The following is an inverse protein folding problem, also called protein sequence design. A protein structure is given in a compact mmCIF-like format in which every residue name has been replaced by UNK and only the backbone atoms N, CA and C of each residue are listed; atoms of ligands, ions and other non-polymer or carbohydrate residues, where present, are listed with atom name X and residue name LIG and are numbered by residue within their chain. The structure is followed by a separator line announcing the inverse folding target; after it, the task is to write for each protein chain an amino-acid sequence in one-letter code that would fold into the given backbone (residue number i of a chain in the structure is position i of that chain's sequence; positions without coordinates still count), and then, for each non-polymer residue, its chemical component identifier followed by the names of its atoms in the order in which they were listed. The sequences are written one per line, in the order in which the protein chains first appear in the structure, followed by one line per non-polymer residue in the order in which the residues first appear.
data_IF_962106222035
#
_entry.id   IF_962106222035
#
_cell.length_a   1.000
_cell.length_b   1.000
_cell.length_c   1.000
_cell.angle_alpha   90.00
_cell.angle_beta   90.00
_cell.angle_gamma   90.00
#
_symmetry.space_group_name_H-M   'P 1'
#
loop_
_entity.id
_entity.type
_entity.pdbx_description
1 polymer ?
#
# COMPACT_ATOMS: atom_id res chain seq x y z
N UNK A 1 -4.06 2.92 -9.95
CA UNK A 1 -4.56 4.01 -8.95
C UNK A 1 -5.73 3.75 -7.83
N UNK A 2 -5.67 4.04 -6.99
CA UNK A 2 -6.76 3.99 -6.21
C UNK A 2 -8.50 4.29 -6.67
N UNK A 3 -9.34 3.93 -6.52
CA UNK A 3 -10.45 4.40 -7.30
C UNK A 3 -10.79 5.74 -6.47
N UNK A 4 -10.24 6.06 -5.66
CA UNK A 4 -10.88 7.51 -5.16
C UNK A 4 -10.35 8.62 -6.04
N UNK A 5 -9.62 8.33 -6.86
CA UNK A 5 -8.97 9.21 -8.32
C UNK A 5 -10.08 9.13 -9.16
N UNK A 6 -11.06 10.47 -9.08
CA UNK A 6 -12.08 10.63 -10.00
C UNK A 6 -11.16 11.76 -10.88
N UNK A 7 -11.26 12.09 -12.08
CA UNK A 7 -11.15 12.44 -13.46
C UNK A 7 -9.16 12.54 -13.63
N UNK A 8 -8.26 13.04 -14.30
CA UNK A 8 -7.20 12.60 -14.82
C UNK A 8 -6.18 12.85 -13.50
N UNK A 9 -5.48 12.04 -13.63
CA UNK A 9 -4.30 11.97 -12.36
C UNK A 9 -2.78 11.84 -12.97
N UNK A 10 -1.89 12.71 -12.10
CA UNK A 10 -0.77 12.88 -12.75
C UNK A 10 0.03 12.67 -11.56
N UNK A 11 1.20 11.36 -11.70
CA UNK A 11 2.33 11.38 -10.83
C UNK A 11 3.15 12.50 -10.31
N UNK A 12 3.31 12.66 -9.04
CA UNK A 12 4.28 13.92 -8.42
C UNK A 12 5.55 13.06 -7.52
N UNK A 13 7.02 13.79 -8.11
CA UNK A 13 7.62 13.26 -6.58
C UNK A 13 8.17 14.98 -6.40
N UNK A 14 8.01 14.75 -4.82
CA UNK A 14 8.22 15.80 -4.02
C UNK A 14 9.98 15.40 -3.43
N UNK A 15 9.92 14.21 -3.07
CA UNK A 15 11.36 13.82 -2.57
C UNK A 15 11.88 12.75 -2.96
N UNK A 16 12.98 12.87 -2.79
CA UNK A 16 14.34 11.45 -2.82
C UNK A 16 14.56 10.75 -1.83
N UNK A 17 15.14 9.34 -2.08
CA UNK A 17 15.77 8.83 -0.94
C UNK A 17 14.89 8.47 0.32
N UNK A 18 15.69 7.89 1.56
CA UNK A 18 14.83 7.46 2.48
C UNK A 18 15.99 7.29 3.59
N UNK A 19 15.65 8.11 4.91
CA UNK A 19 16.63 7.91 5.75
C UNK A 19 16.59 6.59 6.34
N UNK A 20 15.88 5.74 6.03
CA UNK A 20 15.59 4.45 6.85
C UNK A 20 16.52 3.35 6.54
N UNK A 21 16.82 2.17 6.84
CA UNK A 21 17.68 0.88 6.19
C UNK A 21 17.23 0.19 6.58
N UNK A 22 15.77 -0.07 6.49
CA UNK A 22 14.89 -1.33 6.42
C UNK A 22 15.67 -2.13 5.29
N UNK A 23 15.92 -3.81 6.19
CA UNK A 23 16.74 -4.72 5.18
C UNK A 23 16.02 -5.08 4.09
N UNK A 24 14.70 -5.44 4.15
CA UNK A 24 14.00 -5.67 2.54
C UNK A 24 13.52 -5.02 1.83
N UNK A 25 14.56 -3.43 2.13
CA UNK A 25 14.09 -2.52 1.09
C UNK A 25 15.47 -1.81 0.27
N UNK A 26 15.44 -2.01 -1.25
CA UNK A 26 16.78 -1.75 -1.66
C UNK A 26 16.89 -0.15 -1.76
N UNK A 27 16.30 0.66 -1.62
CA UNK A 27 16.23 2.33 -0.90
C UNK A 27 17.46 2.54 -0.71
N UNK A 28 18.56 2.19 -0.15
CA UNK A 28 19.99 2.28 0.33
C UNK A 28 20.63 2.30 -0.69
N UNK A 29 20.35 1.07 -2.04
CA UNK A 29 21.44 1.40 -3.09
C UNK A 29 20.93 2.29 -4.16
N UNK A 30 19.47 2.14 -4.36
CA UNK A 30 19.16 2.78 -5.41
C UNK A 30 18.57 4.43 -5.42
N UNK A 31 18.81 4.61 -4.23
CA UNK A 31 18.62 6.58 -3.94
C UNK A 31 19.85 6.57 -2.77
N UNK A 32 20.13 6.09 -1.92
CA UNK A 32 20.93 6.47 -0.89
C UNK A 32 20.40 6.70 0.65
N UNK A 33 20.86 6.99 1.57
CA UNK A 33 20.06 7.16 2.61
C UNK A 33 19.96 8.65 2.89
N UNK A 34 20.18 9.55 2.13
CA UNK A 34 19.76 10.68 2.24
C UNK A 34 18.68 11.15 1.26
N UNK A 35 17.63 11.75 2.65
CA UNK A 35 16.24 12.29 1.97
C UNK A 35 16.55 13.91 1.97
N UNK A 36 15.98 13.74 0.33
CA UNK A 36 16.08 15.15 -0.35
C UNK A 36 14.92 15.86 -0.52
N UNK A 37 14.25 17.09 -0.26
CA UNK A 37 13.14 17.10 -0.47
C UNK A 37 12.99 17.91 -1.47
N UNK A 38 12.14 18.79 -2.45
CA UNK A 38 12.09 20.03 -3.03
C UNK A 38 11.50 21.08 -2.06
N UNK A 39 11.36 22.18 -2.50
CA UNK A 39 10.70 23.28 -1.21
C UNK A 39 9.22 22.94 -1.72
N UNK A 40 8.50 22.91 -0.95
CA UNK A 40 6.94 23.25 -0.80
C UNK A 40 6.32 23.74 -2.27
N UNK A 41 6.85 24.93 -2.14
CA UNK A 41 6.56 26.04 -3.30
C UNK A 41 6.46 25.70 -4.28
N UNK A 42 7.96 25.20 -4.81
CA UNK A 42 8.07 24.16 -6.32
C UNK A 42 6.94 23.10 -6.47
N UNK A 43 6.82 22.45 -5.63
CA UNK A 43 6.15 21.38 -5.72
C UNK A 43 4.67 21.94 -5.95
N UNK A 44 4.35 22.32 -5.33
CA UNK A 44 2.60 22.91 -5.28
C UNK A 44 2.52 23.61 -6.81
N UNK A 45 3.57 25.04 -6.84
CA UNK A 45 3.42 24.97 -8.42
C UNK A 45 3.53 24.81 -9.72
N UNK A 46 4.22 23.19 -9.45
CA UNK A 46 4.29 22.06 -10.69
C UNK A 46 2.82 21.46 -10.50
N UNK A 47 2.45 21.66 -9.59
CA UNK A 47 0.78 20.58 -9.60
C UNK A 47 0.20 21.49 -9.80
N UNK A 48 0.51 23.11 -9.57
CA UNK A 48 -0.66 24.03 -10.04
C UNK A 48 -0.51 24.39 -11.71
N UNK A 49 0.66 24.44 -12.08
CA UNK A 49 0.83 24.37 -13.57
C UNK A 49 0.16 22.84 -14.34
N UNK A 50 0.25 21.86 -14.11
CA UNK A 50 -0.51 20.38 -14.17
C UNK A 50 -1.76 20.73 -14.06
N UNK A 51 -2.29 21.07 -12.92
CA UNK A 51 -4.16 21.18 -12.94
C UNK A 51 -4.01 22.26 -13.97
N UNK A 52 -3.74 23.53 -14.49
CA UNK A 52 -4.08 24.41 -15.08
C UNK A 52 -3.51 24.19 -16.69
N UNK A 53 -2.32 23.37 -17.18
CA UNK A 53 -2.27 22.94 -18.57
C UNK A 53 -3.31 21.87 -18.82
N UNK A 54 -3.10 21.05 -18.40
CA UNK A 54 -3.80 19.39 -18.53
C UNK A 54 -4.71 19.30 -17.79
N UNK A 55 -5.71 19.91 -16.80
CA UNK A 55 -6.76 19.53 -16.46
C UNK A 55 -6.66 18.47 -15.46
N UNK A 56 -5.62 18.24 -14.41
CA UNK A 56 -5.03 17.36 -13.50
C UNK A 56 -6.36 17.60 -12.31
N UNK A 57 -7.00 16.81 -12.10
CA UNK A 57 -7.74 17.01 -10.93
C UNK A 57 -7.23 15.83 -9.42
N UNK A 58 -6.33 15.25 -9.94
CA UNK A 58 -5.26 14.17 -8.88
C UNK A 58 -3.85 14.20 -9.42
N UNK A 59 -3.42 14.03 -8.01
CA UNK A 59 -1.84 13.93 -7.83
C UNK A 59 -1.44 12.68 -7.23
N UNK A 60 -0.56 11.92 -7.46
CA UNK A 60 0.18 10.89 -6.82
C UNK A 60 1.13 11.21 -6.46
N UNK A 61 1.65 10.88 -4.87
CA UNK A 61 2.76 11.19 -4.78
C UNK A 61 3.75 10.04 -4.69
N UNK A 62 4.71 9.66 -5.97
CA UNK A 62 5.05 8.44 -5.78
C UNK A 62 6.86 8.77 -5.05
N UNK A 63 6.57 9.45 -4.02
CA UNK A 63 7.84 9.11 -3.41
C UNK A 63 8.04 7.71 -2.36
N UNK A 64 9.18 7.24 -2.14
CA UNK A 64 9.62 6.50 -1.39
C UNK A 64 8.68 6.46 0.27
N UNK A 65 9.36 7.74 1.02
CA UNK A 65 8.63 8.71 1.61
C UNK A 65 8.29 10.14 1.96
N UNK A 66 7.37 10.39 1.38
CA UNK A 66 6.71 11.83 0.69
C UNK A 66 7.02 12.35 2.43
N UNK A 67 6.69 11.98 3.53
CA UNK A 67 6.66 12.79 4.77
C UNK A 67 7.81 12.23 5.58
N UNK A 68 8.68 13.10 6.30
CA UNK A 68 9.61 12.93 7.02
C UNK A 68 9.63 14.13 7.91
N UNK A 69 9.55 15.08 7.09
CA UNK A 69 9.73 16.54 8.45
C UNK A 69 8.07 17.22 8.36
N UNK A 70 7.68 17.31 9.63
CA UNK A 70 6.30 17.83 9.99
C UNK A 70 6.32 19.03 9.39
N UNK A 71 7.57 20.33 9.49
CA UNK A 71 7.44 21.20 8.88
C UNK A 71 7.23 21.31 7.56
N UNK A 72 7.87 20.30 6.44
CA UNK A 72 7.83 20.45 5.38
C UNK A 72 6.16 20.44 4.53
N UNK A 73 5.67 19.19 5.25
CA UNK A 73 3.82 18.83 4.86
C UNK A 73 2.98 19.91 5.45
N UNK A 74 3.36 20.38 6.60
CA UNK A 74 2.51 21.58 6.92
C UNK A 74 2.55 23.00 5.95
N UNK A 75 3.72 23.22 5.64
CA UNK A 75 3.53 24.35 4.82
C UNK A 75 3.08 23.82 3.50
N UNK A 76 3.15 22.68 3.11
CA UNK A 76 2.91 22.27 1.88
C UNK A 76 1.01 22.27 1.95
N UNK A 77 0.90 21.57 2.76
CA UNK A 77 -0.81 21.81 3.05
C UNK A 77 -1.39 23.43 3.35
N UNK A 78 -0.55 23.98 3.75
CA UNK A 78 -0.96 25.82 4.24
C UNK A 78 -1.29 26.53 2.89
N UNK A 79 -0.23 26.22 1.87
CA UNK A 79 -0.10 26.92 0.65
C UNK A 79 -1.39 26.32 -0.59
N UNK A 80 -1.42 24.98 -0.07
CA UNK A 80 -2.72 24.31 -1.21
C UNK A 80 -3.76 25.14 -0.66
N UNK A 81 -4.34 25.07 0.30
CA UNK A 81 -5.46 25.77 1.44
C UNK A 81 -5.99 27.27 1.42
N UNK A 82 -4.43 27.92 1.27
CA UNK A 82 -4.51 29.45 1.27
C UNK A 82 -4.55 29.74 -0.44
N UNK A 83 -4.39 28.83 -1.41
CA UNK A 83 -4.30 29.28 -2.94
C UNK A 83 -5.86 28.57 -3.48
N UNK A 84 -6.72 28.37 -2.61
CA UNK A 84 -7.86 27.90 -3.18
C UNK A 84 -8.60 27.03 -3.84
N UNK A 85 -7.56 26.79 -4.54
CA UNK A 85 -7.29 25.20 -5.69
C UNK A 85 -8.08 24.21 -5.11
N UNK A 86 -8.76 23.55 -6.37
CA UNK A 86 -9.24 22.54 -5.71
C UNK A 86 -9.32 20.82 -6.81
N UNK A 87 -8.31 20.40 -5.90
CA UNK A 87 -7.75 19.29 -6.56
C UNK A 87 -7.75 18.46 -4.98
N UNK A 88 -7.25 16.84 -5.64
CA UNK A 88 -7.46 15.74 -4.63
C UNK A 88 -6.02 15.32 -5.41
N UNK A 89 -5.13 14.70 -3.81
CA UNK A 89 -3.98 14.25 -4.10
C UNK A 89 -3.95 13.10 -2.74
N UNK A 90 -2.96 11.95 -3.36
CA UNK A 90 -2.61 11.24 -2.25
C UNK A 90 -1.11 10.82 -2.21
N UNK A 91 -1.19 9.57 -1.02
CA UNK A 91 0.20 9.25 -0.59
C UNK A 91 0.28 7.57 -0.84
N UNK A 92 0.41 6.55 -1.58
CA UNK A 92 0.21 5.53 -2.43
C UNK A 92 1.31 5.06 -1.39
N UNK A 93 2.63 5.60 -1.60
CA UNK A 93 3.71 4.63 -1.01
C UNK A 93 3.51 4.66 0.57
N UNK A 94 4.23 3.82 0.97
CA UNK A 94 3.64 3.59 2.56
C UNK A 94 4.57 4.90 3.43
N UNK A 95 3.62 5.59 3.72
CA UNK A 95 4.24 6.52 4.75
C UNK A 95 4.31 6.37 6.10
N UNK A 96 5.10 6.98 6.93
CA UNK A 96 5.50 6.70 8.19
C UNK A 96 4.97 7.97 9.09
N UNK A 97 4.21 7.30 10.16
CA UNK A 97 3.56 8.03 11.39
C UNK A 97 4.39 8.61 11.80
N UNK A 98 5.37 9.14 12.23
CA UNK A 98 6.76 9.61 13.42
C UNK A 98 6.15 11.22 12.81
N UNK A 99 6.00 11.65 11.61
CA UNK A 99 5.18 13.39 11.63
C UNK A 99 3.99 13.51 11.33
N UNK A 100 3.02 12.47 11.54
CA UNK A 100 1.53 12.81 11.48
C UNK A 100 0.90 12.39 12.63
N UNK A 101 0.47 13.93 13.10
CA UNK A 101 -0.54 14.13 14.31
C UNK A 101 -1.92 14.24 14.17
N UNK A 102 -2.41 14.79 14.54
CA UNK A 102 -3.87 15.08 14.34
C UNK A 102 -4.19 16.65 13.97
N UNK A 103 -3.14 17.36 13.98
CA UNK A 103 -2.64 19.03 13.58
C UNK A 103 -2.69 18.50 12.04
N UNK A 104 -1.34 17.65 11.82
CA UNK A 104 -1.65 17.48 10.47
C UNK A 104 -2.19 16.43 9.52
N UNK A 105 -3.00 15.78 10.40
CA UNK A 105 -3.88 14.91 9.76
C UNK A 105 -5.14 15.67 9.09
N UNK A 106 -5.37 16.94 9.75
CA UNK A 106 -6.66 17.99 9.35
C UNK A 106 -6.25 18.75 8.37
N UNK A 107 -4.92 19.30 8.19
CA UNK A 107 -4.15 20.07 7.32
C UNK A 107 -3.97 19.06 5.95
N UNK A 108 -3.36 17.64 5.81
CA UNK A 108 -3.69 16.81 4.92
C UNK A 108 -5.33 16.60 4.53
N UNK A 109 -5.96 16.46 5.07
CA UNK A 109 -7.57 16.16 4.38
C UNK A 109 -7.86 17.57 4.33
N UNK A 110 -7.32 18.83 4.47
CA UNK A 110 -8.26 20.18 4.13
C UNK A 110 -7.37 20.57 3.38
N UNK A 111 -6.58 20.12 2.41
CA UNK A 111 -5.32 20.47 1.47
C UNK A 111 -6.10 19.81 0.41
N UNK A 112 -7.23 18.33 0.49
CA UNK A 112 -7.31 17.60 -0.79
C UNK A 112 -6.49 16.31 -0.26
N UNK A 113 -5.58 15.95 0.33
CA UNK A 113 -5.50 14.76 0.77
C UNK A 113 -6.71 13.73 0.81
N UNK A 114 -6.40 12.36 0.34
CA UNK A 114 -7.85 11.68 0.56
C UNK A 114 -7.39 10.04 0.50
N UNK A 115 -6.53 9.55 0.08
CA UNK A 115 -5.62 8.26 0.14
C UNK A 115 -4.31 8.67 1.19
N UNK A 116 -4.12 8.11 1.87
CA UNK A 116 -2.67 7.48 2.87
C UNK A 116 -2.64 6.13 3.07
N UNK A 117 -1.29 5.49 2.78
CA UNK A 117 -0.88 4.20 2.65
C UNK A 117 0.09 4.58 4.14
N UNK A 118 -0.02 3.28 5.15
CA UNK A 118 0.69 2.93 5.84
C UNK A 118 1.38 1.85 5.86
N UNK A 119 2.53 1.52 6.05
CA UNK A 119 4.01 0.69 6.20
C UNK A 119 3.93 0.36 7.29
N UNK A 120 3.58 -0.40 8.15
CA UNK A 120 3.51 -1.05 9.60
C UNK A 120 5.07 -1.85 9.39
N UNK A 121 4.56 -2.82 8.42
CA UNK A 121 5.33 -3.89 7.54
C UNK A 121 5.14 -5.32 8.65
N UNK A 122 5.21 -5.22 9.78
CA UNK A 122 4.95 -6.19 11.28
C UNK A 122 3.89 -6.06 12.28
N UNK A 123 3.24 -6.72 13.22
CA UNK A 123 2.68 -6.18 14.25
C UNK A 123 3.93 -7.14 14.97
N UNK A 124 4.75 -7.69 14.86
CA UNK A 124 5.97 -8.27 15.81
C UNK A 124 6.89 -7.57 16.11
N UNK A 125 7.03 -6.69 17.48
CA UNK A 125 8.21 -6.18 17.96
C UNK A 125 9.95 -6.75 17.51
N UNK A 126 9.99 -7.64 17.63
CA UNK A 126 11.10 -8.67 17.25
C UNK A 126 11.17 -8.95 15.66
N UNK A 127 10.36 -8.81 14.75
CA UNK A 127 10.24 -9.10 13.26
C UNK A 127 11.04 -7.28 13.16
N UNK A 128 9.87 -6.02 13.80
CA UNK A 128 10.05 -4.76 13.07
C UNK A 128 12.18 -4.65 13.79
N UNK A 129 12.47 -4.90 14.57
CA UNK A 129 14.07 -4.80 15.43
C UNK A 129 14.91 -6.06 14.09
N UNK A 130 14.45 -6.67 13.68
CA UNK A 130 15.56 -7.60 12.45
C UNK A 130 14.88 -6.74 11.51
N UNK A 131 14.31 -6.25 11.10
CA UNK A 131 14.05 -5.39 9.58
C UNK A 131 15.14 -4.33 10.04
N UNK A 132 15.10 -4.01 11.04
CA UNK A 132 15.98 -2.14 10.86
C UNK A 132 14.33 -1.53 11.16
N UNK A 133 13.27 -2.04 10.73
CA UNK A 133 12.09 -0.86 10.79
C UNK A 133 11.70 -0.22 12.39
N UNK A 134 12.48 0.92 12.29
CA UNK A 134 12.54 1.83 13.59
C UNK A 134 10.76 2.65 13.38
N UNK A 135 10.26 1.76 13.91
CA UNK A 135 8.52 2.51 14.22
C UNK A 135 8.20 1.94 15.49
N UNK A 136 7.29 2.65 16.35
CA UNK A 136 6.41 2.80 17.39
C UNK A 136 4.94 2.30 16.67
N UNK A 137 4.42 0.83 17.21
CA UNK A 137 3.06 0.43 17.21
C UNK A 137 2.11 1.25 17.40
N UNK A 138 2.16 1.99 18.35
CA UNK A 138 1.07 2.63 19.16
C UNK A 138 0.97 3.96 18.76
N UNK A 139 2.27 4.83 18.65
CA UNK A 139 2.41 6.00 17.42
C UNK A 139 1.66 6.14 16.67
N UNK A 140 2.12 4.96 15.59
CA UNK A 140 1.71 4.41 14.21
C UNK A 140 -0.20 4.31 14.52
N UNK A 141 -0.49 3.58 15.40
CA UNK A 141 -1.92 3.37 15.66
C UNK A 141 -2.83 4.84 15.91
N UNK A 142 -2.02 5.34 16.57
CA UNK A 142 -2.47 6.78 16.97
C UNK A 142 -2.71 7.84 15.93
N UNK A 143 -1.99 7.62 15.21
CA UNK A 143 -1.64 8.67 13.78
C UNK A 143 -2.67 8.01 12.84
N UNK A 144 -3.23 6.66 12.75
CA UNK A 144 -4.19 5.97 11.91
C UNK A 144 -5.32 6.67 12.38
N UNK A 145 -5.67 6.93 13.54
CA UNK A 145 -7.03 7.25 13.98
C UNK A 145 -7.25 8.65 13.85
N UNK A 146 -6.09 9.35 13.83
CA UNK A 146 -6.27 10.98 13.74
C UNK A 146 -6.68 10.72 12.28
N UNK A 147 -5.71 10.31 11.24
CA UNK A 147 -5.97 10.38 10.03
C UNK A 147 -7.59 9.97 9.69
N UNK A 148 -7.82 9.05 9.98
CA UNK A 148 -9.30 8.34 9.55
C UNK A 148 -10.83 9.28 10.14
N UNK A 149 -10.06 9.70 11.24
CA UNK A 149 -11.15 10.81 12.07
C UNK A 149 -11.51 12.26 11.11
N UNK A 150 -10.13 12.49 10.80
CA UNK A 150 -10.50 13.75 9.55
C UNK A 150 -10.68 13.05 8.52
N UNK A 151 -11.33 12.05 8.05
CA UNK A 151 -11.73 11.37 7.05
C UNK A 151 -10.83 10.90 5.71
N UNK A 152 -9.35 10.92 6.25
CA UNK A 152 -8.59 10.34 5.02
C UNK A 152 -8.93 8.74 4.59
N UNK A 153 -8.73 8.10 3.45
CA UNK A 153 -8.71 6.89 3.70
C UNK A 153 -7.56 6.39 3.76
N UNK A 154 -7.15 4.99 4.99
CA UNK A 154 -6.17 4.76 5.10
C UNK A 154 -6.34 3.22 4.42
N UNK A 155 -4.74 2.81 4.54
CA UNK A 155 -4.49 1.17 4.26
C UNK A 155 -3.55 1.23 4.51
N UNK A 156 -3.07 0.02 5.23
CA UNK A 156 -1.95 -0.63 5.61
C UNK A 156 -1.08 -1.70 4.59
N UNK A 157 -0.15 -1.54 4.61
CA UNK A 157 1.06 -2.98 4.20
C UNK A 157 1.17 -3.52 4.81
N UNK A 158 1.19 -4.94 4.91
CA UNK A 158 2.23 -5.82 5.57
C UNK A 158 3.19 -6.59 4.87
N UNK A 159 3.62 -7.08 5.47
CA UNK A 159 5.00 -8.34 4.93
C UNK A 159 4.68 -9.01 6.09
N UNK A 160 4.66 -10.71 5.30
CA UNK A 160 4.80 -11.73 6.28
C UNK A 160 5.26 -12.66 5.67
N UNK A 161 6.52 -13.32 6.30
CA UNK A 161 7.33 -14.81 5.86
C UNK A 161 8.90 -13.85 5.69
N UNK A 162 9.22 -12.81 6.37
CA UNK A 162 10.49 -13.21 6.72
C UNK A 162 11.23 -14.23 6.64
N UNK A 163 12.87 -14.12 6.32
CA UNK A 163 13.89 -15.30 6.39
C UNK A 163 13.82 -15.92 7.70
N UNK A 164 13.60 -15.19 8.78
CA UNK A 164 13.80 -16.02 10.06
C UNK A 164 12.16 -15.38 11.34
N UNK A 165 10.79 -15.49 10.29
CA UNK A 165 9.92 -15.24 10.95
C UNK A 165 9.56 -16.48 11.35
N UNK A 166 8.91 -16.66 12.48
CA UNK A 166 8.20 -17.35 12.81
C UNK A 166 6.46 -17.58 13.31
N UNK A 167 5.71 -18.82 13.46
CA UNK A 167 4.43 -18.71 13.33
C UNK A 167 4.00 -17.52 14.41
N UNK A 168 4.42 -17.64 15.78
CA UNK A 168 4.30 -16.67 16.68
C UNK A 168 4.30 -15.53 16.58
N UNK A 169 5.63 -15.14 15.58
CA UNK A 169 5.25 -13.75 15.14
C UNK A 169 4.25 -13.14 13.84
N UNK A 170 4.00 -13.99 13.51
CA UNK A 170 2.83 -13.99 12.48
C UNK A 170 1.67 -13.61 13.04
N UNK A 171 1.51 -14.65 13.96
CA UNK A 171 0.34 -14.22 15.14
C UNK A 171 -0.29 -13.03 15.31
N UNK A 172 1.36 -12.61 15.92
CA UNK A 172 1.35 -11.27 16.47
C UNK A 172 0.87 -9.87 15.33
N UNK A 173 1.39 -10.30 14.35
CA UNK A 173 0.94 -9.77 13.36
C UNK A 173 -0.24 -9.49 12.66
N UNK A 174 -1.08 -11.07 12.45
CA UNK A 174 -2.62 -10.98 12.38
C UNK A 174 -3.19 -10.25 13.42
N UNK A 175 -2.61 -10.06 14.88
CA UNK A 175 -3.16 -9.46 15.64
C UNK A 175 -3.48 -8.08 15.59
N UNK A 176 -2.31 -7.56 15.44
CA UNK A 176 -2.37 -6.19 14.81
C UNK A 176 -3.40 -5.56 13.89
N UNK A 177 -3.22 -6.66 12.58
CA UNK A 177 -4.66 -6.79 11.53
C UNK A 177 -5.96 -6.09 12.19
N UNK A 178 -6.06 -7.47 13.61
CA UNK A 178 -7.32 -7.19 14.19
C UNK A 178 -7.48 -6.01 14.70
N UNK A 179 -6.37 -5.43 15.27
CA UNK A 179 -6.14 -3.88 15.85
C UNK A 179 -6.46 -2.75 14.90
N UNK A 180 -5.95 -2.65 13.74
CA UNK A 180 -6.09 -1.67 12.53
C UNK A 180 -7.38 -1.94 11.99
N UNK A 181 -8.36 -3.36 12.05
CA UNK A 181 -9.40 -3.07 11.67
C UNK A 181 -10.77 -2.28 13.22
N UNK A 182 -10.67 -2.86 13.86
CA UNK A 182 -11.05 -2.01 15.24
C UNK A 182 -10.74 -0.89 14.94
N UNK A 183 -9.60 -0.12 14.71
CA UNK A 183 -9.57 1.44 14.33
C UNK A 183 -9.90 1.75 13.10
N UNK A 184 -10.21 1.17 12.27
CA UNK A 184 -11.27 1.23 11.27
C UNK A 184 -10.38 2.04 10.05
N UNK A 185 -9.10 1.14 9.84
CA UNK A 185 -8.31 1.22 8.43
C UNK A 185 -9.10 0.58 7.18
N UNK A 186 -9.25 1.40 6.18
CA UNK A 186 -9.90 0.94 5.09
C UNK A 186 -9.85 -0.33 4.52
N UNK A 187 -8.49 -0.67 4.31
CA UNK A 187 -8.10 -1.41 3.12
C UNK A 187 -6.45 -2.33 4.01
N UNK A 188 -6.27 -3.87 3.95
CA UNK A 188 -4.89 -4.20 4.55
C UNK A 188 -4.62 -4.90 3.34
N UNK A 189 -3.26 -4.73 3.05
CA UNK A 189 -2.50 -5.64 2.10
C UNK A 189 -1.51 -6.03 2.53
N UNK A 190 -1.94 -7.88 2.87
CA UNK A 190 -0.84 -9.28 3.71
C UNK A 190 0.26 -9.42 2.10
N UNK A 191 0.61 -9.04 2.13
CA UNK A 191 2.22 -9.57 0.82
C UNK A 191 3.19 -10.32 1.62
N UNK A 192 3.60 -12.05 0.99
CA UNK A 192 5.19 -12.50 1.29
C UNK A 192 6.22 -11.73 0.85
N UNK A 193 7.01 -11.76 1.80
CA UNK A 193 8.39 -11.61 1.78
C UNK A 193 8.90 -11.74 0.14
N UNK A 194 9.14 -10.91 -0.60
CA UNK A 194 9.88 -11.10 -1.71
C UNK A 194 11.56 -10.59 -1.75
N UNK A 195 12.64 -11.62 -2.13
CA UNK A 195 14.00 -11.17 -1.77
C UNK A 195 14.06 -9.57 -2.91
N UNK A 196 13.92 -8.70 -3.09
CA UNK A 196 14.30 -7.50 -3.80
C UNK A 196 15.76 -7.30 -3.99
N UNK A 197 16.67 -7.41 -5.21
CA UNK A 197 18.09 -7.06 -5.29
C UNK A 197 18.27 -6.10 -5.09
N UNK A 198 19.41 -5.64 -4.01
CA UNK A 198 20.04 -4.61 -3.78
C UNK A 198 19.35 -4.45 -2.35
N UNK A 199 18.66 -5.47 -1.68
CA UNK A 199 18.20 -5.13 -0.45
C UNK A 199 19.13 -6.00 0.47
N UNK A 200 19.58 -5.95 1.70
CA UNK A 200 20.35 -6.36 2.24
C UNK A 200 20.14 -7.97 2.71
N UNK A 201 18.53 -7.80 2.76
CA UNK A 201 18.42 -9.56 2.90
C UNK A 201 18.78 -10.65 1.47
N UNK A 202 18.35 -9.29 0.79
CA UNK A 202 18.66 -10.35 -0.35
C UNK A 202 20.14 -10.65 -0.22
N UNK A 203 20.83 -9.91 -0.59
CA UNK A 203 22.33 -9.57 -0.24
C UNK A 203 23.09 -10.99 0.57
N UNK A 204 22.05 -11.20 1.62
CA UNK A 204 22.36 -12.34 2.66
C UNK A 204 21.99 -13.59 2.34
N UNK A 205 20.71 -13.36 1.59
CA UNK A 205 20.36 -15.08 0.91
C UNK A 205 21.09 -15.39 0.30
N UNK A 206 21.75 -14.61 -0.85
CA UNK A 206 22.26 -14.53 -1.75
C UNK A 206 24.14 -15.54 -1.47
N UNK A 207 24.15 -14.99 -0.42
CA UNK A 207 25.90 -14.96 0.43
C UNK A 207 25.53 -16.35 0.92
N UNK A 208 24.33 -17.22 1.48
CA UNK A 208 23.87 -18.44 1.95
C UNK A 208 23.15 -18.86 1.19
N UNK A 209 23.45 -18.75 0.20
CA UNK A 209 23.52 -19.73 -1.33
C UNK A 209 21.15 -20.13 -1.55
N UNK A 210 20.75 -19.19 -1.04
CA UNK A 210 19.07 -19.84 -1.11
C UNK A 210 18.54 -18.82 -2.01
N UNK A 211 18.90 -17.91 -2.45
CA UNK A 211 18.46 -17.06 -4.36
C UNK A 211 18.87 -18.21 -5.62
N UNK A 212 17.81 -18.81 -5.73
CA UNK A 212 17.67 -19.38 -6.97
C UNK A 212 19.02 -18.06 -8.15
N UNK A 213 19.07 -18.44 -9.36
CA UNK A 213 19.39 -18.41 -10.47
C UNK A 213 18.55 -17.21 -11.08
N UNK A 214 19.02 -15.92 -11.69
CA UNK A 214 18.06 -15.23 -11.89
C UNK A 214 17.72 -15.73 -13.47
N UNK A 215 16.16 -16.00 -13.11
CA UNK A 215 15.59 -16.57 -14.21
C UNK A 215 14.14 -15.39 -14.52
N UNK A 216 13.48 -15.92 -15.24
CA UNK A 216 12.16 -15.33 -15.53
C UNK A 216 11.63 -15.56 -14.70
N UNK A 217 11.00 -16.71 -14.19
CA UNK A 217 10.44 -17.26 -12.71
C UNK A 217 11.17 -16.55 -11.27
N UNK A 218 11.84 -16.19 -11.62
CA UNK A 218 12.57 -15.79 -10.08
C UNK A 218 12.22 -13.82 -10.52
N UNK A 219 11.88 -13.36 -11.36
CA UNK A 219 11.40 -12.02 -11.30
C UNK A 219 10.02 -12.04 -11.28
N UNK A 220 8.83 -13.14 -11.66
CA UNK A 220 7.93 -13.09 -11.89
C UNK A 220 7.69 -12.99 -10.45
N UNK A 221 8.53 -14.40 -9.39
CA UNK A 221 7.95 -14.62 -8.34
C UNK A 221 8.09 -13.16 -7.19
N UNK A 222 8.84 -12.15 -7.72
CA UNK A 222 8.89 -10.86 -7.04
C UNK A 222 7.77 -10.14 -6.91
N UNK A 223 7.07 -10.53 -7.99
CA UNK A 223 5.43 -10.01 -8.13
C UNK A 223 4.60 -10.67 -7.39
N UNK A 224 4.75 -11.69 -6.65
CA UNK A 224 4.17 -12.58 -5.58
C UNK A 224 2.78 -11.45 -4.74
N UNK A 225 3.20 -10.36 -4.54
CA UNK A 225 2.33 -9.88 -3.82
C UNK A 225 1.08 -9.37 -4.33
N UNK A 226 1.29 -9.41 -5.82
CA UNK A 226 -0.43 -9.36 -6.69
C UNK A 226 -1.06 -10.45 -6.95
N UNK A 227 -0.73 -11.45 -6.41
CA UNK A 227 -0.76 -13.20 -6.78
C UNK A 227 -0.99 -13.54 -5.32
N UNK A 228 -2.45 -14.52 -5.10
CA UNK A 228 -3.09 -14.54 -3.92
C UNK A 228 -3.51 -15.99 -4.04
N UNK A 229 -2.98 -16.88 -5.14
CA UNK A 229 -2.90 -18.09 -5.37
C UNK A 229 -1.91 -18.70 -5.36
N UNK A 230 -0.51 -17.90 -5.48
CA UNK A 230 0.95 -18.11 -5.29
C UNK A 230 1.86 -17.56 -4.16
N UNK A 231 2.60 -18.15 -3.11
CA UNK A 231 2.69 -17.89 -2.58
C UNK A 231 3.67 -18.93 -2.02
N UNK A 232 5.27 -17.85 -1.92
CA UNK A 232 6.56 -18.71 -1.91
C UNK A 232 6.88 -18.15 -0.37
N UNK A 233 7.18 -18.69 0.29
CA UNK A 233 7.76 -18.37 1.30
C UNK A 233 9.32 -18.53 1.88
N UNK A 234 9.93 -17.79 2.29
CA UNK A 234 11.48 -17.44 2.75
C UNK A 234 11.86 -17.64 4.04
N UNK A 235 10.89 -17.86 4.79
CA UNK A 235 10.94 -17.99 6.35
C UNK A 235 11.52 -19.50 6.36
N UNK A 236 12.67 -19.46 7.15
CA UNK A 236 12.96 -21.42 7.69
C UNK A 236 11.86 -21.93 8.40
N UNK A 237 10.94 -21.55 9.09
CA UNK A 237 10.04 -21.98 10.24
C UNK A 237 8.69 -22.33 9.19
N UNK A 238 8.30 -21.45 8.47
CA UNK A 238 6.50 -21.14 7.69
C UNK A 238 7.05 -21.82 6.52
N UNK A 239 6.38 -22.91 5.92
CA UNK A 239 6.48 -22.96 4.37
C UNK A 239 5.32 -22.65 4.04
N UNK A 240 5.52 -22.84 2.32
CA UNK A 240 4.60 -22.36 1.72
C UNK A 240 3.13 -22.05 2.17
N UNK A 241 2.19 -23.07 1.89
CA UNK A 241 1.19 -23.79 2.25
C UNK A 241 0.98 -22.96 3.58
N UNK A 242 1.47 -22.95 4.78
CA UNK A 242 1.06 -22.15 6.07
C UNK A 242 1.44 -20.74 5.91
N UNK A 243 1.96 -20.43 5.08
CA UNK A 243 2.07 -18.91 4.38
C UNK A 243 0.84 -18.60 3.81
N UNK A 244 0.69 -19.36 2.94
CA UNK A 244 -0.60 -18.79 1.92
C UNK A 244 -1.92 -18.85 2.76
N UNK A 245 -1.88 -19.92 3.86
CA UNK A 245 -2.99 -20.11 4.37
C UNK A 245 -2.99 -18.79 5.33
N UNK A 246 -2.09 -17.90 5.99
CA UNK A 246 -1.75 -16.68 6.74
C UNK A 246 -2.28 -15.45 6.18
N UNK A 247 -1.77 -15.51 4.89
CA UNK A 247 -2.32 -14.66 3.56
C UNK A 247 -3.94 -14.26 3.84
N UNK A 248 -4.90 -15.24 3.18
CA UNK A 248 -5.85 -15.64 3.23
C UNK A 248 -6.54 -15.34 4.61
N UNK A 249 -6.30 -15.83 5.33
CA UNK A 249 -7.22 -15.85 6.92
C UNK A 249 -6.42 -14.54 7.31
N UNK A 250 -5.47 -13.89 7.51
CA UNK A 250 -5.48 -12.76 7.52
C UNK A 250 -5.96 -11.64 7.47
N UNK A 251 -6.56 -11.66 5.79
CA UNK A 251 -7.00 -10.75 5.07
C UNK A 251 -8.64 -11.03 5.54
N UNK A 252 -9.10 -12.23 5.49
CA UNK A 252 -10.40 -12.44 5.91
C UNK A 252 -11.00 -12.09 7.44
N UNK A 253 -10.21 -11.98 8.19
CA UNK A 253 -9.80 -11.82 9.96
C UNK A 253 -9.79 -10.59 9.89
N UNK A 254 -9.16 -9.44 9.32
CA UNK A 254 -9.05 -7.92 8.83
C UNK A 254 -10.75 -7.72 8.92
N UNK A 255 -11.43 -7.85 7.53
CA UNK A 255 -12.49 -7.48 6.88
C UNK A 255 -13.44 -8.11 7.48
N UNK A 256 -13.25 -9.18 8.13
CA UNK A 256 -14.86 -9.72 9.11
C UNK A 256 -14.70 -8.98 10.41
N UNK A 257 -13.72 -8.25 11.03
CA UNK A 257 -13.32 -7.74 11.91
C UNK A 257 -13.92 -6.11 11.77
N UNK A 258 -13.69 -6.05 10.78
CA UNK A 258 -14.07 -4.31 9.90
C UNK A 258 -15.48 -4.55 9.63
N UNK A 259 -16.07 -5.15 8.97
CA UNK A 259 -17.23 -5.18 8.38
C UNK A 259 -18.60 -5.75 9.80
N UNK A 260 -18.16 -6.42 11.10
CA UNK A 260 -18.28 -6.72 11.81
C UNK A 260 -18.70 -5.66 12.79
N UNK A 261 -17.47 -4.90 13.01
CA UNK A 261 -17.80 -3.55 13.72
C UNK A 261 -18.41 -2.42 13.07
N UNK A 262 -18.39 -1.91 11.81
CA UNK A 262 -19.01 -1.39 10.70
C UNK A 262 -19.80 -1.81 9.79
N UNK A 263 -20.98 -2.37 9.86
CA UNK A 263 -21.51 -3.24 9.03
C UNK A 263 -22.03 -2.21 7.48
N UNK A 264 -21.95 -0.53 8.13
CA UNK A 264 -22.20 0.10 6.94
C UNK A 264 -21.22 -0.07 5.79
N UNK A 265 -20.07 -0.04 5.90
CA UNK A 265 -18.94 -0.13 5.42
C UNK A 265 -19.31 -1.52 4.19
N UNK A 266 -19.56 -2.61 4.82
CA UNK A 266 -20.49 -3.57 3.74
C UNK A 266 -21.27 -3.20 3.07
N UNK A 267 -21.89 -2.54 3.40
CA UNK A 267 -23.00 -2.50 2.40
C UNK A 267 -21.92 -0.78 1.44
N UNK A 268 -21.55 -0.33 1.73
CA UNK A 268 -20.85 0.29 0.62
C UNK A 268 -19.74 0.09 -0.15
N UNK A 269 -19.21 -1.21 0.65
CA UNK A 269 -18.45 -2.30 -0.38
C UNK A 269 -19.19 -2.74 -1.62
N UNK A 270 -20.30 -3.33 -1.00
CA UNK A 270 -21.31 -4.20 -1.81
C UNK A 270 -21.50 -3.21 -3.42
N UNK A 271 -21.98 -1.86 -2.70
CA UNK A 271 -22.27 -0.59 -3.45
C UNK A 271 -21.34 -0.56 -4.58
N UNK A 272 -19.98 -0.15 -4.18
CA UNK A 272 -18.86 -0.20 -5.06
C UNK A 272 -18.20 -1.76 -6.13
N UNK A 273 -18.95 -2.40 -5.68
CA UNK A 273 -18.29 -3.30 -6.08
C UNK A 273 -19.11 -3.59 -7.69
N UNK A 274 -20.33 -2.91 -6.94
CA UNK A 274 -21.43 -3.15 -8.82
C UNK A 274 -21.34 -1.33 -9.39
N UNK A 275 -20.69 -0.23 -8.87
CA UNK A 275 -20.94 0.78 -9.23
C UNK A 275 -19.07 1.16 -9.83
N UNK A 276 -19.15 2.61 -10.23
CA UNK A 276 -18.07 2.74 -11.17
C UNK A 276 -16.80 3.27 -10.64
N UNK A 277 -16.82 3.60 -9.30
CA UNK A 277 -15.81 3.62 -8.24
C UNK A 277 -15.30 2.59 -7.14
N UNK A 278 -14.09 1.81 -7.22
CA UNK A 278 -13.70 1.54 -6.39
C UNK A 278 -12.64 1.75 -5.24
N UNK A 279 -12.72 2.14 -3.72
CA UNK A 279 -11.95 2.40 -2.90
C UNK A 279 -10.85 1.60 -2.26
N UNK A 280 -11.71 0.32 -2.37
CA UNK A 280 -10.13 -0.57 -1.70
C UNK A 280 -10.05 -1.93 -2.53
N UNK A 281 -8.76 -2.43 -2.75
CA UNK A 281 -7.92 -3.90 -3.64
C UNK A 281 -9.29 -4.36 -3.21
N UNK A 282 -9.96 -4.94 -2.08
CA UNK A 282 -10.99 -6.15 -2.14
C UNK A 282 -12.55 -5.66 -3.33
N UNK A 283 -12.08 -4.39 -3.33
CA UNK A 283 -13.44 -4.03 -4.06
C UNK A 283 -13.04 -4.42 -5.46
N UNK A 284 -12.13 -3.69 -6.21
CA UNK A 284 -11.25 -4.34 -7.65
C UNK A 284 -10.83 -5.63 -7.20
N UNK A 285 -10.86 -6.58 -6.62
CA UNK A 285 -10.53 -7.94 -6.42
C UNK A 285 -11.99 -8.12 -7.39
N UNK A 286 -13.01 -7.65 -6.27
CA UNK A 286 -14.52 -8.58 -6.42
C UNK A 286 -14.80 -8.28 -7.73
N UNK A 287 -14.98 -6.86 -7.91
CA UNK A 287 -15.12 -6.04 -9.60
C UNK A 287 -14.80 -7.19 -10.61
N UNK A 288 -13.41 -7.36 -10.73
CA UNK A 288 -12.90 -8.04 -11.55
C UNK A 288 -13.38 -9.44 -11.70
N UNK A 289 -13.73 -9.92 -10.72
CA UNK A 289 -14.25 -11.73 -10.66
C UNK A 289 -15.26 -11.55 -10.85
N UNK A 290 -16.26 -10.61 -11.13
CA UNK A 290 -17.95 -10.00 -11.18
C UNK A 290 -17.58 -9.89 -12.90
N UNK A 291 -16.86 -9.15 -13.05
CA UNK A 291 -16.93 -9.41 -14.46
C UNK A 291 -16.34 -10.41 -15.44
N UNK A 292 -15.03 -11.08 -14.64
CA UNK A 292 -15.10 -12.47 -15.28
C UNK A 292 -16.10 -13.29 -15.63
N UNK A 293 -16.55 -13.55 -14.38
CA UNK A 293 -17.94 -14.58 -14.51
C UNK A 293 -18.90 -14.08 -15.41
N UNK A 294 -19.33 -12.35 -15.90
CA UNK A 294 -20.35 -12.39 -16.54
C UNK A 294 -19.80 -12.55 -17.76
N UNK A 295 -18.53 -12.32 -18.05
CA UNK A 295 -17.86 -12.42 -19.29
C UNK A 295 -18.05 -14.05 -20.04
N UNK A 296 -17.67 -14.36 -19.26
CA UNK A 296 -17.65 -16.01 -19.40
C UNK A 296 -19.01 -16.61 -19.55
N UNK A 297 -19.99 -16.29 -19.13
CA UNK A 297 -21.90 -16.65 -19.90
C UNK A 297 -21.79 -15.69 -21.10
N UNK A 298 -21.37 -14.99 -21.31
CA UNK A 298 -21.39 -14.47 -23.05
C UNK A 298 -20.33 -15.32 -24.15
N UNK A 299 -19.24 -15.73 -23.43
CA UNK A 299 -18.63 -16.50 -24.62
C UNK A 299 -19.08 -18.05 -24.71
N UNK A 300 -20.30 -18.38 -24.72
CA UNK A 300 -20.98 -19.62 -24.88
C UNK A 300 -21.76 -19.38 -26.03
N UNK A 301 -21.60 -18.17 -26.33
CA UNK A 301 -22.51 -18.06 -27.75
C UNK A 301 -21.97 -17.28 -28.56
N UNK A 302 -20.43 -18.30 -29.40
CA UNK A 302 -20.70 -18.07 -30.83
C UNK A 302 -18.95 -18.94 -31.01
N UNK A 303 -19.39 -19.93 -31.65
CA UNK A 303 -18.11 -20.68 -32.15
C UNK A 303 -17.92 -20.00 -33.77
N UNK A 304 -17.15 -19.48 -34.29
CA UNK A 304 -17.13 -18.90 -35.51
C UNK A 304 -16.35 -20.28 -36.46
N UNK A 305 -17.63 -20.93 -37.14
CA UNK A 305 -16.92 -21.76 -38.27
C UNK A 305 -15.76 -21.73 -38.94
N UNK A 306 -14.80 -23.04 -38.36
CA UNK A 306 -14.05 -22.91 -39.74
C UNK A 306 -14.04 -22.41 -41.25
N UNK A 307 -13.40 -21.96 -41.66
CA UNK A 307 -13.38 -21.75 -42.99
C UNK A 307 -12.16 -22.59 -43.79
N UNK A 308 -12.83 -23.21 -44.31
CA UNK A 308 -11.62 -24.57 -45.04
C UNK A 308 -11.71 -23.64 -46.50
N UNK A 309 -10.18 -23.19 -46.80
CA UNK A 309 -9.85 -22.24 -47.21
C UNK A 309 -8.90 -23.77 -48.65
N UNK A 310 -9.64 -24.41 -49.09
CA UNK A 310 -8.83 -24.85 -50.23
C UNK A 310 -7.43 -24.10 -51.25
#
# INVERSE_FOLDING_TARGET
GFGVNRGRSMPVLATRGCPYQCTFCSNPTMWGTRWVSRSPEQVFDEMLQYHKRYQIDNFDFYDLTAIVKKKWIVEFCRMVIDSGVKFTWQLPSGTRSEAIDEEVSELLYQSGCRNMSYAPESGSPSVLLRIKKKIDLKSMEASMRDSIRNGINCKANIIIGFPNETHKEIFQTLWFCVRMAAIGIHDVSLSPFSPYPGSELFSNMQNDGQIPEYSDEFFYGLAAYTDLTTTTSCSKYVGDRALGFYRIFGMLLFYGVLYLLRPWRLVRTLRNVFGEFQESRLEMSLRDLYIRLCKSKDSTVATPARSTHK
#
